data_IF_058819215130
#
_entry.id   IF_058819215130
#
_cell.length_a   1.000
_cell.length_b   1.000
_cell.length_c   1.000
_cell.angle_alpha   90.00
_cell.angle_beta   90.00
_cell.angle_gamma   90.00
#
_symmetry.space_group_name_H-M   'P 1'
#
loop_
_entity.id
_entity.type
_entity.pdbx_description
1 polymer ?
#
# COMPACT_ATOMS: atom_id res chain seq x y z
N UNK A 1 -22.77 2.11 3.05
CA UNK A 1 -21.62 2.39 3.82
C UNK A 1 -21.45 3.57 4.20
N UNK A 2 -21.06 3.29 5.87
CA UNK A 2 -21.01 4.47 6.96
C UNK A 2 -19.46 4.74 6.70
N UNK A 3 -19.04 6.49 6.65
CA UNK A 3 -18.06 7.05 6.27
C UNK A 3 -17.00 6.27 7.51
N UNK A 4 -17.62 5.71 8.64
CA UNK A 4 -16.72 5.36 9.73
C UNK A 4 -16.64 3.98 9.23
N UNK A 5 -16.62 2.80 8.55
CA UNK A 5 -16.86 1.49 7.72
C UNK A 5 -15.26 1.94 6.88
N UNK A 6 -15.27 2.69 6.43
CA UNK A 6 -14.60 3.54 4.86
C UNK A 6 -12.72 3.71 5.91
N UNK A 7 -13.46 5.37 7.17
CA UNK A 7 -12.20 4.90 7.69
C UNK A 7 -11.71 3.86 8.44
N UNK A 8 -11.97 3.21 8.90
CA UNK A 8 -11.37 1.42 9.74
C UNK A 8 -11.14 1.00 8.60
N UNK A 9 -11.48 0.65 7.40
CA UNK A 9 -11.12 -0.11 6.11
C UNK A 9 -9.52 0.93 5.87
N UNK A 10 -9.90 1.72 5.75
CA UNK A 10 -8.40 2.83 5.36
C UNK A 10 -7.16 2.91 6.19
N UNK A 11 -8.00 2.78 7.31
CA UNK A 11 -6.56 2.34 8.68
C UNK A 11 -6.29 1.26 8.87
N UNK A 12 -6.98 0.16 8.66
CA UNK A 12 -6.81 -1.14 8.45
C UNK A 12 -5.80 -1.46 6.98
N UNK A 13 -5.81 -1.15 6.10
CA UNK A 13 -4.63 -0.97 4.89
C UNK A 13 -3.69 -0.27 5.03
N UNK A 14 -3.53 0.72 5.52
CA UNK A 14 -2.39 1.63 6.18
C UNK A 14 -1.56 0.93 7.56
N UNK A 15 -2.14 0.13 8.48
CA UNK A 15 -1.31 -1.17 9.35
C UNK A 15 -1.15 -2.16 9.19
N UNK A 16 -1.77 -2.54 7.51
CA UNK A 16 -1.25 -3.70 7.08
C UNK A 16 0.46 -3.71 6.07
N UNK A 17 0.10 -3.06 5.53
CA UNK A 17 1.24 -2.37 4.74
C UNK A 17 2.35 -1.83 5.73
N UNK A 18 2.42 -1.12 6.71
CA UNK A 18 3.43 -0.37 7.99
C UNK A 18 4.25 -1.93 8.91
N UNK A 19 3.10 -3.20 9.01
CA UNK A 19 3.45 -4.56 9.19
C UNK A 19 4.53 -4.95 8.02
N UNK A 20 4.51 -4.97 6.87
CA UNK A 20 4.93 -5.41 5.72
C UNK A 20 6.49 -4.75 5.93
N UNK A 21 6.28 -3.40 6.12
CA UNK A 21 7.65 -2.59 5.86
C UNK A 21 8.88 -3.10 6.93
N UNK A 22 7.53 -3.32 8.28
CA UNK A 22 8.32 -4.09 9.27
C UNK A 22 9.21 -5.30 9.68
N UNK A 23 8.43 -5.93 8.67
CA UNK A 23 9.59 -7.21 7.89
C UNK A 23 9.56 -7.06 7.13
N UNK A 24 9.92 -6.10 6.33
CA UNK A 24 11.32 -6.03 5.33
C UNK A 24 12.42 -5.52 6.02
N UNK A 25 12.39 -4.82 7.38
CA UNK A 25 13.16 -4.15 7.95
C UNK A 25 14.31 -5.16 8.76
N UNK A 26 13.24 -5.94 9.33
CA UNK A 26 13.84 -7.39 10.34
C UNK A 26 14.35 -8.21 9.17
N UNK A 27 14.21 -8.27 7.70
CA UNK A 27 15.09 -9.26 7.11
C UNK A 27 15.99 -8.25 6.61
N UNK A 28 16.58 -7.16 7.51
CA UNK A 28 17.32 -6.19 6.45
C UNK A 28 17.43 -5.74 5.50
N UNK A 29 16.29 -5.58 4.97
CA UNK A 29 16.09 -4.53 3.72
C UNK A 29 16.13 -3.40 3.82
N UNK A 30 16.95 -2.42 3.54
CA UNK A 30 16.85 -0.76 4.10
C UNK A 30 16.29 -0.49 4.99
N UNK A 31 16.88 -0.88 6.79
CA UNK A 31 16.01 -1.33 7.56
C UNK A 31 15.42 0.45 8.40
N UNK A 32 16.40 1.33 7.99
CA UNK A 32 15.64 2.96 9.01
C UNK A 32 15.09 3.48 7.54
N UNK A 33 15.01 3.47 6.35
CA UNK A 33 13.94 3.74 5.29
C UNK A 33 12.73 2.99 5.53
N UNK A 34 12.54 1.57 6.11
CA UNK A 34 11.65 0.35 6.14
C UNK A 34 10.39 0.97 7.25
N UNK A 35 11.80 1.33 8.77
CA UNK A 35 10.99 1.81 10.05
C UNK A 35 10.65 2.64 9.67
N UNK A 36 10.83 4.16 8.95
CA UNK A 36 10.43 5.08 8.91
C UNK A 36 9.17 5.43 8.10
N UNK A 37 8.79 4.49 6.94
CA UNK A 37 8.03 4.30 6.27
C UNK A 37 6.70 3.58 7.28
N UNK A 38 7.14 2.07 7.90
CA UNK A 38 5.78 1.90 8.82
C UNK A 38 5.74 2.90 9.78
N UNK A 39 6.67 4.07 10.71
CA UNK A 39 5.90 4.85 10.91
C UNK A 39 5.23 6.03 11.04
N UNK A 40 5.55 6.32 9.22
CA UNK A 40 4.38 7.52 8.52
C UNK A 40 3.36 6.48 8.43
N UNK A 41 3.09 5.40 7.87
CA UNK A 41 2.15 4.56 8.09
C UNK A 41 0.82 4.62 8.74
N UNK A 42 1.20 4.48 10.24
CA UNK A 42 1.31 4.47 11.44
C UNK A 42 0.59 5.65 12.05
N UNK A 43 1.43 6.35 11.70
CA UNK A 43 0.94 7.83 12.21
C UNK A 43 -0.20 8.06 10.99
N UNK A 44 0.02 7.79 10.05
CA UNK A 44 -1.29 8.30 9.13
C UNK A 44 -2.43 7.67 9.35
N UNK A 45 -2.71 6.02 9.66
CA UNK A 45 -3.86 5.43 10.06
C UNK A 45 -4.97 5.69 11.46
N UNK A 46 -3.42 6.65 12.29
CA UNK A 46 -4.44 7.10 13.45
C UNK A 46 -5.02 8.26 13.09
N UNK A 47 -4.46 9.22 12.12
CA UNK A 47 -5.23 10.75 11.76
C UNK A 47 -6.56 10.16 11.02
N UNK A 48 -6.93 9.11 10.37
CA UNK A 48 -8.01 8.90 9.18
C UNK A 48 -8.77 8.31 10.77
N UNK A 49 -8.52 7.81 11.37
CA UNK A 49 -9.06 6.98 12.46
C UNK A 49 -10.04 8.24 13.30
N UNK A 50 -9.02 9.27 13.49
CA UNK A 50 -9.30 10.36 14.32
C UNK A 50 -10.22 11.87 13.70
N UNK A 51 -10.52 11.32 12.20
CA UNK A 51 -11.10 11.89 11.43
C UNK A 51 -10.73 13.47 10.90
N UNK A 52 -9.20 13.21 11.55
CA UNK A 52 -8.11 14.07 11.18
C UNK A 52 -7.96 14.17 9.48
N UNK A 53 -7.60 13.23 8.69
CA UNK A 53 -7.61 12.69 7.29
C UNK A 53 -8.12 12.35 6.22
N UNK A 54 -9.62 13.05 6.83
CA UNK A 54 -10.70 12.59 6.01
C UNK A 54 -11.02 13.13 4.95
N UNK A 55 -9.93 14.16 4.08
CA UNK A 55 -9.96 14.33 2.77
C UNK A 55 -8.66 13.93 2.17
N UNK A 56 -8.29 12.31 2.27
CA UNK A 56 -7.30 12.34 1.04
C UNK A 56 -8.49 10.98 0.61
N UNK A 57 -8.81 11.61 -0.88
CA UNK A 57 -9.34 10.76 -1.87
C UNK A 57 -8.56 9.66 -2.20
N UNK A 58 -8.00 8.43 -1.33
CA UNK A 58 -7.68 7.23 -1.74
C UNK A 58 -9.06 6.50 -2.04
N UNK A 59 -9.33 6.30 -3.16
CA UNK A 59 -10.50 5.50 -3.30
C UNK A 59 -10.12 4.11 -2.68
N UNK A 60 -10.57 3.24 -2.60
CA UNK A 60 -10.59 2.01 -1.97
C UNK A 60 -10.34 0.79 -3.16
N UNK A 61 -10.62 1.23 -4.61
CA UNK A 61 -9.79 0.96 -6.50
C UNK A 61 -8.62 1.27 -6.29
N UNK A 62 -8.02 2.57 -5.77
CA UNK A 62 -6.53 2.76 -5.96
C UNK A 62 -5.52 1.86 -4.78
N UNK A 63 -6.30 1.19 -4.04
CA UNK A 63 -5.55 -0.21 -3.26
C UNK A 63 -5.54 -1.30 -3.94
N UNK A 64 -6.16 -1.72 -4.64
CA UNK A 64 -6.66 -3.04 -5.04
C UNK A 64 -5.74 -3.50 -6.71
N UNK A 65 -5.53 -2.05 -7.42
CA UNK A 65 -4.47 -2.42 -8.86
C UNK A 65 -3.15 -2.43 -8.69
N UNK A 66 -2.56 -2.68 -7.54
CA UNK A 66 -0.95 -3.20 -7.25
C UNK A 66 -0.89 -4.57 -6.68
N UNK A 67 -2.20 -5.60 -6.90
CA UNK A 67 -2.16 -6.98 -6.96
C UNK A 67 -2.19 -7.55 -8.66
N UNK A 68 -1.67 -7.96 -9.00
CA UNK A 68 -1.48 -8.43 -10.37
C UNK A 68 0.45 -8.33 -10.70
N UNK A 69 0.84 -9.46 -10.54
CA UNK A 69 2.00 -10.30 -11.43
C UNK A 69 1.33 -10.54 -12.34
N UNK A 70 2.24 -11.32 -13.30
CA UNK A 70 2.17 -12.02 -14.84
C UNK A 70 2.14 -10.77 -15.97
N UNK A 71 3.37 -10.08 -16.02
CA UNK A 71 4.36 -11.19 -17.57
C UNK A 71 3.89 -11.46 -18.61
N UNK A 72 3.34 -11.43 -19.48
CA UNK A 72 3.90 -11.58 -20.97
C UNK A 72 4.25 -10.92 -22.10
N UNK A 73 5.96 -10.78 -22.25
CA UNK A 73 6.81 -10.71 -23.75
C UNK A 73 5.86 -11.23 -24.31
N UNK A 74 5.65 -10.94 -25.50
CA UNK A 74 5.82 -11.45 -26.82
C UNK A 74 7.12 -11.18 -27.54
N UNK A 75 7.75 -12.20 -27.35
CA UNK A 75 8.55 -12.89 -28.45
C UNK A 75 8.57 -13.16 -29.66
N UNK A 76 7.89 -11.92 -30.94
CA UNK A 76 7.51 -12.99 -32.01
C UNK A 76 8.88 -11.93 -33.24
N UNK A 77 9.80 -12.93 -33.46
CA UNK A 77 10.80 -12.63 -34.56
C UNK A 77 10.20 -13.38 -35.17
N UNK A 78 9.70 -12.91 -36.40
CA UNK A 78 10.07 -13.58 -38.10
C UNK A 78 10.60 -12.36 -39.24
N UNK A 79 11.64 -12.60 -39.25
CA UNK A 79 12.22 -12.41 -41.02
C UNK A 79 10.58 -12.64 -41.83
N UNK A 80 10.93 -11.68 -42.53
CA UNK A 80 10.35 -11.60 -44.24
C UNK A 80 10.71 -11.21 -44.97
N UNK A 81 11.23 -11.99 -46.02
CA UNK A 81 11.89 -12.06 -47.42
C UNK A 81 11.70 -10.64 -47.91
#
# INVERSE_FOLDING_TARGET
MHDDDIRATKAEVLRTAADEFRRAAAAGQAPESNLLAASLLEQRAARIEAGEDDHSQVSAADIHAEAHPEREQPEEGADVD
#
